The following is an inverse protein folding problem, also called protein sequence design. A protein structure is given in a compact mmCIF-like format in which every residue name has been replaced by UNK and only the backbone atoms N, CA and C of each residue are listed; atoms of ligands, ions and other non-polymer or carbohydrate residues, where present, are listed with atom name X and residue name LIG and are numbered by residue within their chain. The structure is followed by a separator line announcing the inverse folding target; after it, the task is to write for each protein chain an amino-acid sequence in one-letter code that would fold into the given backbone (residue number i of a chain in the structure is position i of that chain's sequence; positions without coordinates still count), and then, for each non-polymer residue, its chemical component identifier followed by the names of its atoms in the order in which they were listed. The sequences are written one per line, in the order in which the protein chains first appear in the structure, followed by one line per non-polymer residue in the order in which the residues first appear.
data_IF_088070015157
#
_entry.id   IF_088070015157
#
_cell.length_a   1.000
_cell.length_b   1.000
_cell.length_c   1.000
_cell.angle_alpha   90.00
_cell.angle_beta   90.00
_cell.angle_gamma   90.00
#
_symmetry.space_group_name_H-M   'P 1'
#
loop_
_entity.id
_entity.type
_entity.pdbx_description
1 polymer ?
#
# COMPACT_ATOMS: atom_id res chain seq x y z
N UNK A 1 -20.91 -0.11 -15.36
CA UNK A 1 -21.82 0.85 -14.32
C UNK A 1 -23.34 0.22 -14.65
N UNK A 2 -23.74 0.25 -15.70
CA UNK A 2 -24.97 -0.64 -16.25
C UNK A 2 -25.37 -1.58 -15.63
N UNK A 3 -24.32 -2.82 -16.07
CA UNK A 3 -23.90 -4.40 -15.74
C UNK A 3 -24.10 -4.50 -14.57
N UNK A 4 -23.45 -3.95 -13.33
CA UNK A 4 -23.53 -4.38 -12.20
C UNK A 4 -24.64 -3.50 -11.00
N UNK A 5 -24.86 -2.13 -11.06
CA UNK A 5 -25.72 -1.77 -10.59
C UNK A 5 -27.76 -2.63 -10.93
N UNK A 6 -27.51 -2.76 -12.18
CA UNK A 6 -28.41 -3.70 -13.05
C UNK A 6 -29.18 -4.94 -12.11
N UNK A 7 -27.99 -5.77 -12.14
CA UNK A 7 -27.63 -6.78 -10.83
C UNK A 7 -27.46 -6.24 -9.38
N UNK A 8 -28.06 -5.29 -9.03
CA UNK A 8 -28.32 -4.83 -7.47
C UNK A 8 -26.51 -5.08 -7.08
N UNK A 9 -25.27 -4.60 -7.56
CA UNK A 9 -24.43 -4.79 -6.60
C UNK A 9 -24.00 -3.75 -6.25
N UNK A 10 -22.74 -3.80 -5.45
CA UNK A 10 -22.38 -2.15 -5.11
C UNK A 10 -20.54 -2.17 -6.31
N UNK A 11 -19.93 -1.84 -6.74
CA UNK A 11 -19.05 -1.32 -7.20
C UNK A 11 -17.86 -0.70 -6.27
N UNK A 12 -17.12 -1.83 -5.89
CA UNK A 12 -15.99 -0.76 -4.65
C UNK A 12 -14.82 -1.18 -5.59
N UNK A 13 -14.04 0.47 -6.14
CA UNK A 13 -13.27 1.04 -6.81
C UNK A 13 -11.81 0.90 -6.32
N UNK A 14 -10.81 -0.12 -6.05
CA UNK A 14 -9.37 0.04 -5.25
C UNK A 14 -8.53 1.35 -6.04
N UNK A 15 -7.97 2.06 -5.01
CA UNK A 15 -7.13 2.87 -5.52
C UNK A 15 -5.71 3.31 -4.26
N UNK A 16 -5.34 1.86 -4.08
CA UNK A 16 -4.71 1.59 -3.06
C UNK A 16 -3.39 1.81 -2.76
N UNK A 17 -2.63 2.24 -4.09
CA UNK A 17 -1.58 2.66 -4.40
C UNK A 17 -1.02 4.50 -3.61
N UNK A 18 0.57 4.54 -3.33
CA UNK A 18 0.51 5.45 -2.06
C UNK A 18 0.69 6.70 -3.88
N UNK A 19 0.90 7.81 -3.26
CA UNK A 19 0.87 8.99 -4.64
C UNK A 19 2.29 9.51 -4.81
N UNK A 20 2.96 9.19 -6.17
CA UNK A 20 4.59 9.75 -6.45
C UNK A 20 4.32 11.55 -6.24
N UNK A 21 5.36 12.16 -6.10
CA UNK A 21 5.80 13.50 -5.88
C UNK A 21 5.07 13.84 -7.56
N UNK A 22 6.41 13.47 -8.10
CA UNK A 22 6.14 13.85 -9.60
C UNK A 22 5.04 13.05 -10.82
N UNK A 23 3.83 12.80 -10.01
CA UNK A 23 2.69 12.11 -10.78
C UNK A 23 1.59 12.67 -9.63
N UNK A 24 1.49 13.05 -8.90
CA UNK A 24 0.08 13.03 -7.60
C UNK A 24 -1.17 13.62 -8.48
N UNK A 25 -1.06 14.12 -9.53
CA UNK A 25 -2.20 14.26 -10.50
C UNK A 25 -2.84 13.20 -11.10
N UNK A 26 -2.09 11.91 -11.53
CA UNK A 26 -2.50 10.48 -11.97
C UNK A 26 -3.34 10.17 -10.42
N UNK A 27 -3.36 10.38 -9.38
CA UNK A 27 -4.24 9.82 -8.34
C UNK A 27 -5.25 10.09 -8.43
N UNK A 28 -5.27 11.73 -8.26
CA UNK A 28 -6.80 12.74 -8.44
C UNK A 28 -7.44 12.74 -9.50
N UNK A 29 -7.13 12.46 -10.52
CA UNK A 29 -7.45 12.01 -11.88
C UNK A 29 -8.24 10.20 -11.87
N UNK A 30 -7.80 9.46 -11.01
CA UNK A 30 -8.30 8.19 -10.46
C UNK A 30 -9.26 8.11 -9.82
N UNK A 31 -8.60 8.84 -8.87
CA UNK A 31 -10.39 9.32 -7.47
C UNK A 31 -11.81 10.04 -8.34
N UNK A 32 -11.45 10.90 -9.24
CA UNK A 32 -12.10 11.87 -9.99
C UNK A 32 -13.17 10.94 -11.20
N UNK A 33 -11.80 10.02 -11.95
CA UNK A 33 -12.65 8.98 -12.87
C UNK A 33 -14.02 7.80 -12.57
N UNK A 34 -13.26 7.19 -10.52
CA UNK A 34 -14.05 5.95 -10.26
C UNK A 34 -15.37 6.86 -9.81
N UNK A 35 -15.40 8.17 -9.01
CA UNK A 35 -16.35 8.66 -9.02
C UNK A 35 -17.21 9.30 -9.91
N UNK A 36 -17.16 9.86 -11.31
CA UNK A 36 -17.64 9.76 -12.36
C UNK A 36 -18.30 8.14 -13.12
N UNK A 37 -17.54 6.78 -12.42
CA UNK A 37 -17.79 5.46 -13.09
C UNK A 37 -18.89 5.11 -12.13
N UNK A 38 -19.52 5.87 -11.07
CA UNK A 38 -20.37 5.58 -10.30
C UNK A 38 -20.24 4.50 -8.94
N UNK A 39 -18.63 5.03 -8.72
CA UNK A 39 -18.30 3.81 -7.69
C UNK A 39 -19.28 4.28 -6.18
N UNK A 40 -19.46 2.83 -5.44
CA UNK A 40 -20.19 3.17 -4.46
C UNK A 40 -19.38 3.51 -3.40
N UNK A 41 -18.13 2.25 -3.55
CA UNK A 41 -17.25 2.95 -2.26
C UNK A 41 -15.62 3.14 -3.06
N UNK A 42 -14.85 3.67 -2.02
CA UNK A 42 -13.08 3.93 -2.67
C UNK A 42 -12.44 3.54 -1.68
N UNK A 43 -11.37 2.76 -2.02
CA UNK A 43 -10.60 1.79 -1.09
C UNK A 43 -9.16 2.40 -1.66
N UNK A 44 -8.98 3.29 -1.11
CA UNK A 44 -7.40 3.98 -0.17
C UNK A 44 -6.37 3.95 0.46
N UNK A 45 -5.05 3.84 0.28
CA UNK A 45 -3.60 4.27 1.55
C UNK A 45 -3.55 5.31 1.77
N UNK A 46 -3.57 6.24 0.80
CA UNK A 46 -2.60 7.82 0.61
C UNK A 46 -3.52 8.79 1.75
N UNK A 47 -2.95 9.39 2.24
CA UNK A 47 -3.45 10.57 2.99
C UNK A 47 -4.29 11.63 2.29
N UNK A 48 -3.59 11.88 1.27
CA UNK A 48 -3.57 13.00 0.92
C UNK A 48 -4.73 12.80 -0.46
N UNK A 49 -5.10 11.24 -0.78
CA UNK A 49 -6.33 10.88 -1.53
C UNK A 49 -6.91 10.39 -0.64
N UNK A 50 -7.07 9.65 0.69
CA UNK A 50 -8.14 10.54 1.88
C UNK A 50 -9.06 11.49 1.70
N UNK A 51 -8.12 12.13 2.00
CA UNK A 51 -8.81 13.90 1.99
C UNK A 51 -9.29 14.60 0.69
N UNK A 52 -8.45 14.43 -0.41
CA UNK A 52 -9.17 14.50 -1.39
C UNK A 52 -10.62 14.10 -1.79
N UNK A 53 -10.67 12.90 -1.38
CA UNK A 53 -11.37 12.01 -2.15
C UNK A 53 -12.87 12.38 -1.06
N UNK A 54 -12.71 12.81 0.46
CA UNK A 54 -13.55 13.26 1.78
C UNK A 54 -13.64 14.53 0.97
N UNK A 55 -13.24 15.18 0.80
CA UNK A 55 -13.41 16.79 0.54
C UNK A 55 -14.25 17.08 -1.11
N UNK A 56 -14.06 16.23 -2.15
CA UNK A 56 -14.46 15.88 -3.14
C UNK A 56 -15.71 15.80 -3.84
N UNK A 57 -15.88 14.66 -3.29
CA UNK A 57 -16.72 12.99 -3.47
C UNK A 57 -17.31 12.78 -2.10
N UNK A 58 -17.87 13.75 -0.69
CA UNK A 58 -18.35 13.38 0.26
C UNK A 58 -19.42 12.43 0.30
N UNK A 59 -20.06 12.14 -0.77
CA UNK A 59 -21.09 10.78 -0.68
C UNK A 59 -20.37 9.51 -1.29
N UNK A 60 -19.62 9.51 -1.44
CA UNK A 60 -18.66 8.15 -1.98
C UNK A 60 -18.20 7.59 -0.60
N UNK A 61 -18.44 6.54 0.04
CA UNK A 61 -18.25 5.40 0.92
C UNK A 61 -17.04 5.23 0.47
N UNK A 62 -15.62 5.34 1.93
CA UNK A 62 -14.66 5.58 1.43
C UNK A 62 -13.94 4.32 2.56
N UNK A 63 -12.95 3.69 2.06
CA UNK A 63 -12.10 2.34 2.65
C UNK A 63 -10.61 2.84 2.62
N UNK A 64 -10.34 2.65 4.00
CA UNK A 64 -8.81 2.30 4.37
C UNK A 64 -8.26 0.79 3.85
N UNK A 65 -7.50 0.95 2.81
CA UNK A 65 -6.78 -0.30 2.16
C UNK A 65 -5.81 -0.49 3.27
N UNK A 66 -5.31 -2.03 2.98
CA UNK A 66 -4.33 -2.80 3.52
C UNK A 66 -2.87 -1.86 3.77
N UNK A 67 -2.91 -1.24 2.61
CA UNK A 67 -1.47 -0.25 2.05
C UNK A 67 -0.89 0.26 3.13
N UNK A 68 -2.36 1.06 4.19
CA UNK A 68 -2.38 2.15 4.64
C UNK A 68 -2.03 1.14 6.41
N UNK A 69 -1.55 0.10 6.49
CA UNK A 69 -1.24 -0.18 7.70
C UNK A 69 -2.02 0.23 9.02
N UNK A 70 -2.96 0.16 9.23
CA UNK A 70 -3.83 0.61 10.11
C UNK A 70 -4.43 -0.68 11.05
N UNK A 71 -3.67 -0.62 11.95
CA UNK A 71 -3.13 -1.77 13.38
C UNK A 71 -3.77 -1.53 14.78
N UNK A 72 -3.59 -0.14 14.81
CA UNK A 72 -4.17 -0.10 16.19
C UNK A 72 -5.51 0.58 16.02
N UNK A 73 -6.21 1.19 17.30
CA UNK A 73 -7.62 1.84 17.74
C UNK A 73 -7.06 3.23 17.11
N UNK A 74 -6.28 3.88 17.45
CA UNK A 74 -5.77 5.63 17.12
C UNK A 74 -5.64 5.30 15.95
N UNK A 75 -4.91 4.96 15.24
CA UNK A 75 -4.77 4.95 13.68
C UNK A 75 -6.16 4.69 13.07
N UNK A 76 -6.90 3.50 13.58
CA UNK A 76 -8.63 3.40 12.65
C UNK A 76 -9.09 5.04 13.54
N UNK A 77 -9.32 5.77 14.33
CA UNK A 77 -9.96 6.37 14.42
C UNK A 77 -9.49 7.63 14.06
N UNK A 78 -8.16 7.73 13.93
CA UNK A 78 -7.52 8.94 13.02
C UNK A 78 -8.40 9.35 11.73
N UNK A 79 -8.13 7.75 11.05
CA UNK A 79 -9.13 7.88 9.43
C UNK A 79 -10.02 8.30 9.84
N UNK A 80 -10.93 7.80 10.50
CA UNK A 80 -12.57 7.63 10.91
C UNK A 80 -12.64 9.40 11.30
N UNK A 81 -12.02 9.95 12.16
CA UNK A 81 -12.10 11.51 12.43
C UNK A 81 -11.87 12.60 11.32
N UNK A 82 -11.05 12.30 10.82
CA UNK A 82 -10.21 13.44 9.89
C UNK A 82 -10.84 13.29 8.33
N UNK A 83 -11.22 12.04 7.73
CA UNK A 83 -11.91 11.73 6.72
C UNK A 83 -13.23 11.04 6.34
N UNK A 84 -13.23 10.46 7.66
CA UNK A 84 -15.22 9.99 7.81
C UNK A 84 -14.94 8.76 6.65
N UNK A 85 -14.14 8.06 7.16
CA UNK A 85 -14.03 6.76 6.61
C UNK A 85 -15.00 5.45 7.06
N UNK A 86 -15.38 4.70 6.30
CA UNK A 86 -17.01 3.75 6.74
C UNK A 86 -16.32 2.78 6.95
N UNK A 87 -14.86 2.47 6.63
CA UNK A 87 -14.21 0.96 6.87
C UNK A 87 -12.70 0.95 6.89
N UNK A 88 -11.94 -0.13 7.19
CA UNK A 88 -10.89 -0.42 7.56
C UNK A 88 -10.63 -1.60 7.06
N UNK A 89 -9.42 -2.13 6.45
CA UNK A 89 -9.22 -3.16 5.74
C UNK A 89 -8.01 -3.53 6.61
N UNK A 90 -7.71 -4.10 7.50
CA UNK A 90 -6.81 -5.02 8.62
C UNK A 90 -5.40 -5.90 7.36
N UNK A 91 -4.47 -5.15 7.69
CA UNK A 91 -3.48 -6.16 7.23
C UNK A 91 -3.40 -7.08 7.94
N UNK A 92 -2.60 -8.56 7.41
CA UNK A 92 -2.50 -9.71 8.42
C UNK A 92 -1.57 -10.03 8.72
N UNK A 93 -0.66 -9.08 9.35
CA UNK A 93 -0.50 -9.33 10.50
C UNK A 93 -0.73 -9.14 11.78
N UNK A 94 -2.05 -8.94 12.33
CA UNK A 94 -2.46 -9.12 13.10
C UNK A 94 -3.11 -10.76 13.47
N UNK A 95 -2.88 -11.06 14.73
CA UNK A 95 -3.86 -12.23 15.09
C UNK A 95 -5.26 -11.97 15.03
N UNK A 96 -5.99 -13.18 15.05
CA UNK A 96 -7.53 -12.86 14.95
C UNK A 96 -7.94 -12.44 16.23
N UNK A 97 -7.42 -12.96 17.50
CA UNK A 97 -7.61 -12.48 19.20
C UNK A 97 -7.28 -10.90 18.78
N UNK A 98 -6.61 -10.33 17.84
CA UNK A 98 -6.42 -8.58 18.14
C UNK A 98 -7.39 -8.30 17.15
N UNK A 99 -7.59 -8.53 16.14
CA UNK A 99 -8.82 -8.00 15.36
C UNK A 99 -10.24 -8.26 16.21
N UNK A 100 -10.09 -9.66 16.46
CA UNK A 100 -11.32 -9.40 17.83
C UNK A 100 -11.45 -8.02 18.89
N UNK A 101 -10.25 -8.07 19.25
CA UNK A 101 -10.07 -6.83 20.15
C UNK A 101 -10.23 -5.11 19.83
N UNK A 102 -9.95 -5.39 18.72
CA UNK A 102 -9.87 -3.65 17.44
C UNK A 102 -11.53 -3.87 17.03
N UNK A 103 -12.28 -4.66 17.03
CA UNK A 103 -13.11 -4.50 16.29
C UNK A 103 -14.24 -4.27 17.58
N UNK A 104 -13.85 -4.53 19.04
CA UNK A 104 -15.28 -3.74 19.78
C UNK A 104 -14.66 -2.63 20.46
N UNK A 105 -13.44 -1.88 20.09
CA UNK A 105 -13.15 -0.82 20.76
C UNK A 105 -13.33 0.47 19.38
N UNK A 106 -13.10 0.03 17.87
CA UNK A 106 -13.58 1.07 17.07
C UNK A 106 -14.92 1.36 16.58
N UNK A 107 -14.75 2.50 16.01
CA UNK A 107 -16.24 3.18 15.30
C UNK A 107 -16.40 2.59 13.89
N UNK A 108 -15.65 1.78 13.23
CA UNK A 108 -15.97 1.40 12.28
C UNK A 108 -15.71 0.13 12.18
N UNK A 109 -16.75 -1.24 11.19
CA UNK A 109 -16.66 -2.13 10.79
C UNK A 109 -15.12 -2.12 10.03
N UNK A 110 -14.41 -3.49 10.70
CA UNK A 110 -13.21 -4.05 10.36
C UNK A 110 -13.01 -4.77 9.14
N UNK A 111 -12.33 -5.33 8.23
CA UNK A 111 -12.24 -6.10 7.32
C UNK A 111 -11.37 -6.78 7.10
N UNK A 112 -11.35 -7.96 6.88
CA UNK A 112 -9.75 -8.84 7.04
C UNK A 112 -10.08 -9.96 5.61
N UNK A 113 -8.94 -10.29 4.74
CA UNK A 113 -8.61 -11.31 3.78
C UNK A 113 -8.65 -12.28 4.58
N UNK A 114 -9.51 -13.39 4.07
CA UNK A 114 -9.93 -14.98 4.48
C UNK A 114 -8.65 -15.62 3.82
N UNK A 115 -7.88 -15.41 2.69
CA UNK A 115 -6.90 -15.96 1.85
C UNK A 115 -6.24 -14.87 1.28
N UNK A 116 -4.74 -15.34 1.13
CA UNK A 116 -4.03 -14.72 0.34
C UNK A 116 -2.79 -14.91 0.22
N UNK A 117 -1.63 -14.30 0.00
CA UNK A 117 -0.47 -14.03 0.29
C UNK A 117 -0.06 -13.31 1.43
N UNK A 118 0.68 -13.52 2.47
CA UNK A 118 1.15 -12.76 3.44
C UNK A 118 2.24 -11.53 3.39
N UNK A 119 1.08 -10.49 3.23
CA UNK A 119 2.43 -9.49 2.95
C UNK A 119 2.83 -9.04 4.02
N UNK A 120 4.53 -8.93 4.31
CA UNK A 120 5.21 -8.20 5.31
C UNK A 120 5.92 -6.96 4.67
N UNK A 121 4.66 -6.42 4.31
CA UNK A 121 5.52 -4.90 4.03
C UNK A 121 6.36 -3.88 4.75
N UNK A 122 5.61 -4.26 6.11
CA UNK A 122 6.46 -3.49 7.25
C UNK A 122 8.09 -4.12 7.52
N UNK A 123 8.52 -4.99 6.86
CA UNK A 123 10.10 -5.32 7.24
C UNK A 123 10.54 -4.51 6.37
N UNK A 124 10.82 -3.36 5.44
CA UNK A 124 11.40 -2.62 4.40
C UNK A 124 12.01 -3.52 3.60
N UNK A 125 11.36 -4.54 3.29
CA UNK A 125 11.60 -5.76 2.15
C UNK A 125 11.39 -5.47 0.52
N UNK A 126 9.91 -4.59 0.60
CA UNK A 126 9.67 -3.87 -0.68
C UNK A 126 10.48 -2.74 -0.76
N UNK A 127 10.79 -1.75 0.43
CA UNK A 127 11.74 -0.81 0.06
C UNK A 127 13.30 -1.20 -0.80
N UNK A 128 13.14 -2.23 -0.16
CA UNK A 128 14.81 -2.84 -0.56
C UNK A 128 14.50 -3.22 -1.89
N UNK A 129 13.19 -3.90 -1.69
CA UNK A 129 13.15 -4.50 -3.55
C UNK A 129 13.18 -3.23 -4.26
N UNK A 130 12.28 -1.87 -4.27
CA UNK A 130 12.52 -1.19 -4.83
C UNK A 130 13.81 -0.31 -5.23
N UNK A 131 14.68 -0.07 -4.10
CA UNK A 131 16.00 0.14 -4.53
C UNK A 131 16.90 -0.73 -4.98
N UNK A 132 16.94 -2.58 -5.25
CA UNK A 132 17.63 -3.12 -5.98
C UNK A 132 17.13 -3.18 -7.27
N UNK A 133 16.04 -3.18 -7.46
CA UNK A 133 15.09 -3.07 -8.88
C UNK A 133 15.02 -2.56 -9.79
N UNK A 134 14.75 -0.89 -8.75
CA UNK A 134 14.07 0.60 -9.61
C UNK A 134 12.82 0.15 -9.79
N UNK A 135 12.05 -0.88 -9.18
CA UNK A 135 10.22 -1.01 -9.09
C UNK A 135 10.11 -0.92 -7.77
N UNK A 136 9.17 0.09 -7.68
CA UNK A 136 8.11 0.10 -6.65
C UNK A 136 7.14 -0.69 -6.70
N UNK A 137 6.91 -1.85 -5.74
CA UNK A 137 6.46 -2.79 -5.45
C UNK A 137 4.71 -1.68 -4.83
N UNK A 138 4.57 -1.02 -4.99
CA UNK A 138 3.56 -0.14 -4.23
C UNK A 138 2.87 0.22 -5.72
N UNK A 139 3.68 0.22 -6.97
CA UNK A 139 3.14 0.54 -8.03
C UNK A 139 3.09 -0.49 -9.61
N UNK A 140 3.95 -1.66 -8.73
CA UNK A 140 4.40 -3.05 -9.92
C UNK A 140 3.48 -3.87 -9.20
N UNK A 141 3.25 -3.81 -8.00
CA UNK A 141 2.66 -4.93 -7.02
C UNK A 141 3.33 -6.12 -6.82
N UNK A 142 4.36 -6.47 -6.79
CA UNK A 142 5.20 -7.13 -7.08
C UNK A 142 6.59 -7.10 -5.93
N UNK A 143 6.99 -7.57 -4.83
CA UNK A 143 8.24 -7.29 -4.04
C UNK A 143 9.44 -8.49 -5.28
N UNK A 144 10.61 -8.36 -4.80
CA UNK A 144 11.60 -8.64 -5.83
C UNK A 144 11.23 -9.51 -7.26
N UNK A 145 10.50 -8.50 -7.80
CA UNK A 145 9.74 -9.24 -9.25
C UNK A 145 10.34 -10.17 -10.02
N UNK A 146 10.12 -11.54 -9.86
CA UNK A 146 10.69 -12.70 -10.45
C UNK A 146 11.83 -12.47 -12.02
N UNK A 147 11.82 -11.63 -12.82
CA UNK A 147 13.23 -11.31 -13.97
C UNK A 147 13.90 -10.74 -12.98
N UNK A 148 13.84 -10.07 -12.07
CA UNK A 148 15.38 -9.89 -11.75
C UNK A 148 15.75 -10.82 -10.53
N UNK A 149 15.39 -12.26 -10.12
CA UNK A 149 15.38 -13.21 -9.29
C UNK A 149 16.35 -13.96 -10.36
N UNK A 150 17.57 -14.88 -9.79
CA UNK A 150 18.06 -15.38 -10.61
C UNK A 150 18.93 -16.86 -9.53
N UNK A 151 18.87 -17.60 -10.19
CA UNK A 151 19.19 -18.81 -9.32
C UNK A 151 20.38 -18.92 -9.72
N UNK A 152 21.10 -19.83 -8.38
CA UNK A 152 22.58 -19.75 -8.40
C UNK A 152 23.04 -21.17 -8.09
N UNK A 153 23.35 -22.47 -8.46
CA UNK A 153 23.77 -23.65 -7.73
C UNK A 153 25.17 -23.36 -7.49
N UNK A 154 24.90 -23.76 -5.96
CA UNK A 154 26.26 -23.57 -4.61
C UNK A 154 26.56 -24.84 -4.60
N UNK A 155 27.67 -25.34 -3.71
CA UNK A 155 27.78 -26.58 -3.20
C UNK A 155 27.16 -27.25 -2.19
N UNK A 156 26.56 -26.01 -1.40
CA UNK A 156 25.46 -26.19 -0.31
C UNK A 156 23.79 -26.24 -1.53
N UNK A 157 24.12 -26.36 -2.06
CA UNK A 157 22.32 -26.31 -3.41
C UNK A 157 21.81 -25.29 -4.33
N UNK A 158 20.70 -25.37 -4.57
CA UNK A 158 20.22 -24.35 -5.67
C UNK A 158 19.84 -22.61 -4.58
N UNK A 159 20.28 -21.86 -4.57
CA UNK A 159 19.97 -20.47 -4.19
C UNK A 159 19.77 -19.71 -4.78
N UNK A 160 18.35 -18.79 -4.37
CA UNK A 160 17.95 -17.61 -5.37
C UNK A 160 18.48 -16.01 -5.02
N UNK A 161 18.89 -14.86 -5.79
CA UNK A 161 19.38 -13.86 -5.72
C UNK A 161 18.66 -13.02 -5.81
N UNK A 162 18.64 -12.05 -5.59
CA UNK A 162 17.63 -10.88 -6.31
C UNK A 162 19.00 -9.52 -6.88
N UNK A 163 18.97 -9.07 -8.45
CA UNK A 163 19.48 -8.53 -8.98
C UNK A 163 20.61 -7.17 -8.20
N UNK A 164 21.93 -7.99 -8.40
CA UNK A 164 23.14 -6.78 -7.77
C UNK A 164 23.53 -6.54 -6.33
N UNK A 165 23.82 -7.45 -5.75
CA UNK A 165 24.55 -7.15 -4.52
C UNK A 165 26.20 -7.34 -4.50
N UNK A 166 26.86 -7.52 -6.05
CA UNK A 166 27.97 -7.33 -6.20
C UNK A 166 28.34 -6.92 -7.70
N UNK A 167 29.50 -6.29 -7.89
CA UNK A 167 29.87 -5.35 -8.89
C UNK A 167 29.74 -3.88 -9.34
N UNK A 168 29.07 -2.99 -8.34
CA UNK A 168 29.46 -1.69 -8.30
C UNK A 168 30.50 -1.27 -7.17
N UNK A 169 31.75 -1.23 -7.71
CA UNK A 169 32.76 -0.46 -7.13
C UNK A 169 32.09 1.06 -7.07
N UNK A 170 32.04 1.03 -5.44
CA UNK A 170 31.42 2.72 -4.73
C UNK A 170 32.71 3.75 -5.37
N UNK A 171 33.02 3.97 -6.58
CA UNK A 171 33.55 5.30 -7.27
C UNK A 171 31.92 6.34 -7.46
N UNK A 172 32.63 7.18 -6.73
CA UNK A 172 32.13 8.30 -7.33
C UNK A 172 31.34 9.64 -5.57
N UNK A 173 31.53 9.07 -4.72
CA UNK A 173 31.57 10.01 -3.65
C UNK A 173 32.41 10.25 -2.59
N UNK A 174 33.12 11.00 -2.66
CA UNK A 174 34.20 11.38 -1.53
C UNK A 174 33.29 11.64 -0.47
N UNK A 175 33.82 10.62 0.37
CA UNK A 175 33.43 10.88 1.95
C UNK A 175 34.58 12.48 1.84
N UNK A 176 33.52 13.73 2.42
CA UNK A 176 34.44 14.30 3.19
C UNK A 176 34.45 14.06 4.97
N UNK A 177 35.62 13.63 4.87
CA UNK A 177 36.37 13.42 6.22
C UNK A 177 35.85 14.80 7.12
N UNK A 178 35.32 14.64 8.49
CA UNK A 178 34.55 15.50 9.17
C UNK A 178 35.97 15.80 10.12
N UNK A 179 37.02 15.41 9.21
CA UNK A 179 38.59 16.44 9.85
C UNK A 179 38.51 18.06 9.22
N UNK A 180 38.00 18.27 8.38
CA UNK A 180 38.28 19.56 7.93
C UNK A 180 37.05 20.53 7.98
N UNK A 181 37.11 20.66 9.44
CA UNK A 181 35.83 21.69 9.87
C UNK A 181 36.63 22.23 11.22
N UNK A 182 37.84 22.29 10.69
CA UNK A 182 38.94 23.23 12.33
C UNK A 182 39.29 24.50 11.50
#
# INVERSE_FOLDING_TARGET
MSFVHQHRRKLHIAINTFAHPDGYARWQRAVDMAAQLGADALILADLAMLEYAAERYPHIERHVSVQASATNEEAINFYHRHFDVARVVLPRVLSIHQVKQLARVTPVPLEVFAFGSLCIMSEGRCYLSSYLTGESPNTIGACSPARFVRWQQTPQGLESRLKRSADRPLSGRRKRRLSDAM
#
